data_IF_585400718451
#
_entry.id   IF_585400718451
#
_cell.length_a   1.000
_cell.length_b   1.000
_cell.length_c   1.000
_cell.angle_alpha   90.00
_cell.angle_beta   90.00
_cell.angle_gamma   90.00
#
_symmetry.space_group_name_H-M   'P 1'
#
loop_
_entity.id
_entity.type
_entity.pdbx_description
1 polymer ?
#
# COMPACT_ATOMS: atom_id res chain seq x y z
N UNK A 1 15.06 24.76 16.20
CA UNK A 1 15.61 22.84 16.62
C UNK A 1 14.88 21.80 16.59
N UNK A 2 14.64 21.19 15.64
CA UNK A 2 13.75 20.21 16.01
C UNK A 2 14.83 18.80 16.49
N UNK A 3 14.58 18.42 17.74
CA UNK A 3 15.01 17.34 18.84
C UNK A 3 13.78 16.79 18.90
N UNK A 4 13.72 15.05 19.15
CA UNK A 4 12.31 14.57 20.25
C UNK A 4 12.67 14.82 21.50
N UNK A 5 11.62 15.53 21.61
CA UNK A 5 11.54 15.45 23.73
C UNK A 5 11.83 14.23 24.25
N UNK A 6 12.77 14.58 25.54
CA UNK A 6 13.74 13.82 26.10
C UNK A 6 12.68 12.52 26.87
N UNK A 7 11.60 13.14 27.18
CA UNK A 7 10.77 11.97 27.55
C UNK A 7 10.25 10.79 26.84
N UNK A 8 10.23 11.54 25.42
CA UNK A 8 10.33 10.09 23.74
C UNK A 8 11.15 9.63 23.66
N UNK A 9 12.29 10.04 24.36
CA UNK A 9 13.60 9.42 23.58
C UNK A 9 13.31 8.07 24.74
N UNK A 10 13.58 6.73 23.93
CA UNK A 10 14.25 5.92 24.51
C UNK A 10 15.20 5.84 25.33
N UNK A 11 15.67 5.40 26.91
CA UNK A 11 16.79 5.04 27.49
C UNK A 11 17.86 4.48 26.88
N UNK A 12 18.80 5.14 27.51
CA UNK A 12 20.22 4.14 26.96
C UNK A 12 20.28 2.74 27.48
N UNK A 13 19.60 2.46 28.91
CA UNK A 13 19.43 1.60 29.20
C UNK A 13 18.70 0.37 28.68
N UNK A 14 17.59 0.41 28.23
CA UNK A 14 16.09 -0.03 26.87
C UNK A 14 17.06 -0.51 26.18
N UNK A 15 18.11 0.47 25.39
CA UNK A 15 18.84 -0.06 24.40
C UNK A 15 19.96 -0.86 24.72
N UNK A 16 20.16 -1.01 25.61
CA UNK A 16 21.44 -1.85 26.42
C UNK A 16 21.16 -3.62 26.40
N UNK A 17 19.98 -3.32 27.50
CA UNK A 17 18.83 -4.74 27.83
C UNK A 17 18.98 -5.57 26.46
N UNK A 18 18.76 -4.90 25.35
CA UNK A 18 18.07 -5.75 23.75
C UNK A 18 19.26 -6.00 23.23
N UNK A 19 20.29 -5.12 23.31
CA UNK A 19 21.48 -5.79 22.84
C UNK A 19 22.29 -6.92 23.45
N UNK A 20 22.29 -6.92 24.74
CA UNK A 20 22.61 -7.99 25.28
C UNK A 20 21.79 -9.36 25.34
N UNK A 21 20.94 -9.05 25.30
CA UNK A 21 19.51 -10.58 25.32
C UNK A 21 19.72 -10.86 23.80
N UNK A 22 20.22 -10.06 22.46
CA UNK A 22 20.33 -10.79 21.46
C UNK A 22 22.02 -11.42 21.83
N UNK A 23 22.89 -10.53 22.38
CA UNK A 23 23.79 -11.41 22.23
C UNK A 23 24.20 -12.86 23.14
N UNK A 24 22.97 -12.55 23.90
CA UNK A 24 22.62 -13.94 24.66
C UNK A 24 21.97 -15.21 23.68
N UNK A 25 21.60 -14.95 23.15
CA UNK A 25 20.61 -15.82 22.20
C UNK A 25 21.80 -16.41 21.04
N UNK A 26 22.40 -15.86 20.65
CA UNK A 26 23.72 -16.16 19.87
C UNK A 26 24.40 -17.15 19.97
N UNK A 27 24.71 -17.18 21.76
CA UNK A 27 25.55 -17.80 22.70
C UNK A 27 25.50 -19.55 22.14
N UNK A 28 24.00 -19.72 22.51
CA UNK A 28 23.55 -21.27 22.37
C UNK A 28 23.15 -22.24 21.14
N UNK A 29 24.22 -21.57 19.88
CA UNK A 29 24.28 -22.12 18.63
C UNK A 29 25.58 -22.53 18.16
N UNK A 30 26.03 -23.61 18.45
CA UNK A 30 27.05 -24.34 17.83
C UNK A 30 26.87 -25.74 17.22
N UNK A 31 26.48 -25.13 16.23
CA UNK A 31 26.90 -26.83 14.83
C UNK A 31 26.29 -26.11 13.77
N UNK A 32 27.21 -26.06 12.65
CA UNK A 32 27.06 -25.59 11.50
C UNK A 32 26.70 -26.40 10.64
N UNK A 33 26.48 -26.66 8.96
CA UNK A 33 27.19 -25.87 7.90
C UNK A 33 25.91 -24.73 7.10
N UNK A 34 26.67 -23.86 6.68
CA UNK A 34 26.39 -23.00 5.59
C UNK A 34 25.65 -23.32 4.35
N UNK A 35 24.64 -23.05 3.62
CA UNK A 35 23.97 -22.16 3.01
C UNK A 35 23.82 -21.35 3.52
N UNK A 36 23.27 -20.09 1.98
CA UNK A 36 22.92 -18.66 1.85
C UNK A 36 21.00 -18.43 2.54
N UNK A 37 21.09 -17.73 3.41
CA UNK A 37 20.11 -16.61 3.43
C UNK A 37 18.58 -17.66 3.79
N UNK A 38 17.44 -17.18 4.58
CA UNK A 38 16.26 -17.83 5.23
C UNK A 38 15.34 -16.98 4.02
N UNK A 39 15.03 -17.87 3.22
CA UNK A 39 13.85 -17.94 2.36
C UNK A 39 13.03 -18.93 3.21
N UNK A 40 11.65 -18.26 3.91
CA UNK A 40 10.94 -18.49 4.70
C UNK A 40 10.01 -19.97 3.70
N UNK A 41 9.98 -20.85 4.40
CA UNK A 41 9.66 -22.05 3.62
C UNK A 41 8.03 -21.84 2.78
N UNK A 42 7.56 -21.76 1.87
CA UNK A 42 6.54 -21.99 1.07
C UNK A 42 6.41 -23.39 0.86
N UNK A 43 5.54 -24.19 2.47
CA UNK A 43 5.36 -25.30 1.83
C UNK A 43 3.59 -25.68 1.97
N UNK A 44 3.67 -26.02 0.47
CA UNK A 44 2.36 -26.26 -0.07
C UNK A 44 0.99 -26.99 0.89
N UNK A 45 0.02 -26.62 1.28
CA UNK A 45 -1.06 -26.52 1.61
C UNK A 45 -1.85 -28.05 0.29
N UNK A 46 -1.77 -28.67 0.46
CA UNK A 46 -2.72 -30.12 -0.64
C UNK A 46 -4.30 -29.46 -0.56
N UNK A 47 -4.37 -29.26 -1.79
CA UNK A 47 -5.87 -29.52 -1.70
C UNK A 47 -6.85 -30.76 -1.87
N UNK A 48 -7.17 -31.09 -0.86
CA UNK A 48 -8.29 -32.25 -0.87
C UNK A 48 -9.66 -32.12 -0.19
N UNK A 49 -10.34 -32.51 -0.86
CA UNK A 49 -11.92 -32.28 -0.51
C UNK A 49 -12.75 -33.22 0.29
N UNK A 50 -12.85 -32.97 1.34
CA UNK A 50 -14.11 -33.95 2.29
C UNK A 50 -14.73 -33.43 3.13
N UNK A 51 -16.09 -33.38 3.24
CA UNK A 51 -16.77 -33.07 4.25
C UNK A 51 -16.87 -33.48 5.60
N UNK A 52 -17.37 -32.23 6.25
CA UNK A 52 -18.51 -32.26 7.64
C UNK A 52 -17.91 -32.42 8.93
N UNK A 53 -18.26 -31.37 9.65
CA UNK A 53 -18.65 -31.18 10.70
C UNK A 53 -17.26 -31.07 12.25
N UNK A 54 -16.97 -29.96 12.12
CA UNK A 54 -16.22 -29.80 13.32
C UNK A 54 -16.61 -27.86 13.66
N UNK A 55 -17.63 -28.04 14.73
CA UNK A 55 -17.20 -26.57 15.37
C UNK A 55 -16.56 -25.55 15.03
N UNK A 56 -18.03 -24.29 15.17
CA UNK A 56 -18.25 -23.42 15.74
C UNK A 56 -16.51 -22.51 16.06
N UNK A 57 -15.61 -22.18 15.44
CA UNK A 57 -14.63 -21.50 15.29
C UNK A 57 -15.90 -20.05 15.53
N UNK A 58 -15.74 -19.20 16.70
CA UNK A 58 -16.21 -18.50 16.90
C UNK A 58 -16.02 -17.05 15.70
N UNK A 59 -17.11 -17.28 14.52
CA UNK A 59 -17.14 -16.53 13.90
C UNK A 59 -16.72 -14.65 14.48
N UNK A 60 -15.88 -14.13 14.28
CA UNK A 60 -15.82 -13.09 14.79
C UNK A 60 -16.37 -12.01 14.92
N UNK A 61 -16.78 -11.38 16.08
CA UNK A 61 -17.85 -10.44 16.24
C UNK A 61 -18.34 -9.07 15.46
N UNK A 62 -18.04 -9.63 14.73
CA UNK A 62 -18.18 -8.12 13.30
C UNK A 62 -19.53 -8.02 12.86
N UNK A 63 -20.09 -6.96 12.95
CA UNK A 63 -21.09 -6.97 12.34
C UNK A 63 -21.47 -6.88 11.23
N UNK A 64 -22.50 -7.17 10.52
CA UNK A 64 -22.76 -7.13 9.16
C UNK A 64 -22.77 -5.46 8.59
N UNK A 65 -22.17 -5.55 7.11
CA UNK A 65 -22.29 -4.34 6.75
C UNK A 65 -24.01 -4.05 6.83
N UNK A 66 -24.23 -2.71 6.55
CA UNK A 66 -25.18 -2.10 6.08
C UNK A 66 -25.40 -1.96 4.57
N UNK A 67 -26.79 -1.84 4.54
CA UNK A 67 -26.70 -2.03 2.95
C UNK A 67 -26.42 -0.55 2.23
N UNK A 68 -26.15 0.60 2.95
CA UNK A 68 -25.43 1.96 2.40
C UNK A 68 -24.05 1.56 2.45
N UNK A 69 -23.42 0.99 3.41
CA UNK A 69 -21.99 0.82 3.12
C UNK A 69 -21.31 -0.23 2.06
N UNK A 70 -22.35 -1.20 1.56
CA UNK A 70 -22.05 -2.56 0.85
C UNK A 70 -22.28 -1.21 -0.47
N UNK A 71 -23.00 -0.51 -0.77
CA UNK A 71 -23.04 0.19 -2.08
C UNK A 71 -22.21 1.26 -1.89
N UNK A 72 -21.84 2.29 -0.95
CA UNK A 72 -20.70 2.71 -0.83
C UNK A 72 -19.08 1.93 -1.69
N UNK A 73 -19.14 0.58 -1.11
CA UNK A 73 -17.98 -0.18 -1.38
C UNK A 73 -18.05 -0.55 -2.37
N UNK A 74 -19.00 -0.89 -2.87
CA UNK A 74 -19.28 -1.16 -4.80
C UNK A 74 -19.03 0.13 -5.22
N UNK A 75 -19.36 1.33 -5.23
CA UNK A 75 -19.27 2.63 -6.16
C UNK A 75 -17.78 2.80 -6.01
N UNK A 76 -16.84 2.58 -4.73
CA UNK A 76 -15.66 2.91 -4.52
C UNK A 76 -14.46 1.98 -5.36
N UNK A 77 -14.87 -0.01 -5.49
CA UNK A 77 -14.37 -0.66 -6.27
C UNK A 77 -14.81 -0.28 -7.63
N UNK A 78 -15.86 -0.20 -7.91
CA UNK A 78 -15.81 0.63 -9.51
C UNK A 78 -15.23 1.26 -9.87
N UNK A 79 -15.01 2.45 -9.31
CA UNK A 79 -14.56 3.53 -9.71
C UNK A 79 -12.87 3.94 -9.53
N UNK A 80 -12.45 3.06 -8.29
CA UNK A 80 -10.99 2.37 -8.62
C UNK A 80 -10.88 1.71 -9.94
N UNK A 81 -11.58 0.56 -10.00
CA UNK A 81 -11.10 0.17 -11.50
C UNK A 81 -11.20 0.76 -12.82
N UNK A 82 -12.01 2.21 -12.57
CA UNK A 82 -12.29 2.75 -13.98
C UNK A 82 -11.73 3.80 -14.16
N UNK A 83 -10.63 4.52 -13.40
CA UNK A 83 -9.41 5.59 -12.49
C UNK A 83 -7.68 4.85 -12.32
N UNK A 84 -8.01 3.73 -12.51
CA UNK A 84 -6.60 3.03 -12.21
C UNK A 84 -5.52 3.37 -13.16
N UNK A 85 -6.02 3.24 -14.24
CA UNK A 85 -4.95 3.35 -15.27
C UNK A 85 -5.48 4.65 -16.60
N UNK A 86 -3.95 5.48 -16.70
CA UNK A 86 -4.75 6.08 -17.95
C UNK A 86 -5.40 5.64 -19.03
N UNK A 87 -6.36 6.37 -20.00
CA UNK A 87 -6.96 5.67 -21.00
C UNK A 87 -5.05 4.93 -22.48
N UNK A 88 -5.36 4.16 -23.23
CA UNK A 88 -4.55 3.98 -23.82
C UNK A 88 -3.99 5.10 -25.08
N UNK A 89 -5.17 5.63 -25.15
CA UNK A 89 -4.93 6.77 -26.05
C UNK A 89 -4.30 8.21 -25.67
N UNK A 90 -3.85 8.69 -24.02
CA UNK A 90 -3.42 8.97 -23.58
C UNK A 90 -1.47 8.63 -23.02
N UNK A 91 -1.58 7.59 -22.90
CA UNK A 91 -0.43 6.34 -23.00
C UNK A 91 0.46 6.72 -24.03
N UNK A 92 -0.68 6.24 -25.63
CA UNK A 92 0.35 6.36 -26.89
C UNK A 92 0.83 7.67 -26.99
N UNK A 93 0.29 8.87 -26.79
CA UNK A 93 0.24 10.72 -27.14
C UNK A 93 2.25 10.29 -25.85
N UNK A 94 2.25 9.66 -25.12
CA UNK A 94 3.28 9.98 -24.17
C UNK A 94 4.43 9.39 -25.00
N UNK A 95 4.56 8.03 -25.11
CA UNK A 95 4.96 6.92 -25.64
C UNK A 95 5.46 7.66 -27.72
N UNK A 96 5.17 8.10 -28.12
CA UNK A 96 5.70 9.02 -29.60
C UNK A 96 6.31 9.87 -28.88
N UNK A 97 6.25 10.66 -28.09
CA UNK A 97 7.23 11.63 -27.42
C UNK A 97 8.53 11.09 -27.45
N UNK A 98 8.85 9.79 -27.37
CA UNK A 98 10.12 9.00 -26.99
C UNK A 98 11.33 8.31 -28.11
N UNK A 99 11.29 8.63 -29.51
CA UNK A 99 11.37 7.76 -30.72
C UNK A 99 13.10 8.45 -30.72
N UNK A 100 13.65 9.16 -29.48
CA UNK A 100 14.80 9.46 -29.75
C UNK A 100 16.03 8.29 -28.37
N UNK A 101 17.44 8.46 -28.40
CA UNK A 101 18.42 7.99 -27.42
C UNK A 101 17.81 8.18 -26.40
N UNK A 102 18.33 6.82 -25.15
CA UNK A 102 17.93 6.87 -23.96
C UNK A 102 18.48 7.73 -22.99
N UNK A 103 18.40 8.99 -23.22
CA UNK A 103 19.16 10.62 -22.18
C UNK A 103 18.13 10.33 -20.55
N UNK A 104 18.44 10.78 -19.21
CA UNK A 104 17.98 11.31 -18.23
C UNK A 104 16.63 12.21 -18.97
N UNK A 105 16.99 12.80 -19.35
CA UNK A 105 15.72 14.35 -19.84
C UNK A 105 14.25 13.41 -20.08
N UNK A 106 14.50 12.31 -21.37
CA UNK A 106 13.45 11.25 -21.61
C UNK A 106 12.85 11.22 -20.33
N UNK A 107 13.33 9.92 -19.77
CA UNK A 107 12.77 9.57 -18.18
C UNK A 107 12.20 10.95 -17.17
N UNK A 108 13.11 11.68 -17.51
CA UNK A 108 12.69 12.83 -16.27
C UNK A 108 11.18 13.29 -17.10
N UNK A 109 11.03 13.63 -18.53
CA UNK A 109 10.00 13.99 -18.99
C UNK A 109 8.61 12.66 -18.76
N UNK A 110 8.57 11.47 -19.30
CA UNK A 110 8.11 10.34 -19.19
C UNK A 110 7.33 9.93 -17.24
N UNK A 111 8.40 10.27 -16.81
CA UNK A 111 7.47 10.51 -15.21
C UNK A 111 7.38 11.93 -14.76
N UNK A 112 7.30 12.86 -15.36
CA UNK A 112 6.63 13.75 -15.32
C UNK A 112 5.24 13.86 -16.32
N UNK A 113 5.06 13.78 -17.61
CA UNK A 113 3.97 13.21 -17.99
C UNK A 113 2.64 12.26 -17.65
N UNK A 114 3.51 10.92 -17.09
CA UNK A 114 2.55 10.43 -16.82
C UNK A 114 2.32 10.41 -15.41
N UNK A 115 3.27 11.32 -14.50
CA UNK A 115 2.33 11.90 -12.97
C UNK A 115 1.46 13.32 -12.99
N UNK A 116 1.23 13.78 -14.43
CA UNK A 116 0.32 14.84 -15.16
C UNK A 116 -1.04 13.79 -15.23
N UNK A 117 -1.01 13.02 -15.75
CA UNK A 117 -2.38 11.64 -16.23
C UNK A 117 -2.87 11.34 -15.23
N UNK A 118 -1.62 10.61 -14.08
CA UNK A 118 -2.30 9.93 -13.02
C UNK A 118 -3.01 11.19 -11.70
N UNK A 119 -2.58 12.37 -11.85
CA UNK A 119 -3.06 13.88 -10.99
C UNK A 119 -4.53 13.73 -11.30
N UNK A 120 -4.53 13.60 -12.76
CA UNK A 120 -6.04 13.52 -13.46
C UNK A 120 -7.15 12.92 -12.72
N UNK A 121 -6.30 11.59 -12.88
CA UNK A 121 -6.94 10.53 -12.44
C UNK A 121 -8.20 10.48 -11.24
N UNK A 122 -6.88 10.99 -10.62
CA UNK A 122 -7.07 11.39 -8.78
C UNK A 122 -8.28 12.08 -8.85
N UNK A 123 -7.79 13.40 -9.35
CA UNK A 123 -8.91 14.17 -9.39
C UNK A 123 -10.05 13.69 -9.94
N UNK A 124 -10.93 13.16 -11.09
CA UNK A 124 -11.64 12.40 -11.60
C UNK A 124 -11.85 11.23 -10.79
N UNK A 125 -11.40 10.56 -10.19
CA UNK A 125 -11.71 9.62 -9.03
C UNK A 125 -12.29 10.68 -7.87
N UNK A 126 -12.38 11.18 -7.82
CA UNK A 126 -12.27 12.24 -6.10
C UNK A 126 -13.56 12.90 -6.22
N UNK A 127 -13.88 13.11 -7.43
CA UNK A 127 -15.24 13.44 -8.07
C UNK A 127 -16.33 13.04 -7.65
N UNK A 128 -16.29 11.70 -8.19
CA UNK A 128 -16.91 10.63 -8.17
C UNK A 128 -17.54 10.13 -6.49
N UNK A 129 -16.75 10.19 -5.33
CA UNK A 129 -17.39 10.75 -4.18
C UNK A 129 -17.75 10.40 -3.74
N UNK A 130 -19.19 10.03 -3.11
CA UNK A 130 -20.21 10.53 -2.18
C UNK A 130 -20.03 11.90 -1.26
N UNK A 131 -21.02 12.58 -1.49
CA UNK A 131 -20.56 14.07 -0.77
C UNK A 131 -19.30 14.58 -1.45
N UNK A 132 -18.22 13.97 -1.84
CA UNK A 132 -16.95 15.28 -2.35
C UNK A 132 -17.63 16.62 -3.20
N UNK A 133 -18.59 16.54 -4.96
CA UNK A 133 -18.87 17.47 -5.06
C UNK A 133 -20.25 18.82 -4.60
N UNK A 134 -20.64 18.14 -3.34
CA UNK A 134 -21.28 18.96 -2.46
C UNK A 134 -20.64 20.43 -1.59
N UNK A 135 -19.19 19.40 -1.34
CA UNK A 135 -18.27 20.67 -0.48
C UNK A 135 -18.50 21.97 -1.32
N UNK A 136 -17.84 22.90 -0.62
CA UNK A 136 -16.95 24.41 -1.30
C UNK A 136 -15.76 24.02 -2.18
N UNK A 137 -15.96 24.45 -2.88
CA UNK A 137 -14.72 24.76 -4.42
C UNK A 137 -13.61 24.79 -3.39
N UNK A 138 -12.88 25.60 -2.70
CA UNK A 138 -12.09 26.07 -2.04
C UNK A 138 -11.60 24.55 -1.18
N UNK A 139 -12.50 24.20 -0.62
CA UNK A 139 -11.95 22.89 0.39
C UNK A 139 -12.10 21.60 -0.59
N UNK A 140 -12.88 21.70 -1.37
CA UNK A 140 -12.17 20.00 -2.97
C UNK A 140 -10.91 20.51 -3.37
N UNK A 141 -10.43 21.65 -3.26
CA UNK A 141 -9.07 22.10 -3.87
C UNK A 141 -8.06 21.56 -2.88
N UNK A 142 -8.00 22.27 -1.78
CA UNK A 142 -7.74 22.19 -0.72
C UNK A 142 -7.28 20.41 0.01
N UNK A 143 -8.63 19.48 -0.23
CA UNK A 143 -8.55 18.30 -0.24
C UNK A 143 -7.52 17.74 -1.36
N UNK A 144 -7.38 18.29 -2.54
CA UNK A 144 -6.83 17.30 -3.54
C UNK A 144 -5.37 18.14 -3.79
N UNK A 145 -5.06 18.77 -2.81
CA UNK A 145 -3.39 19.40 -2.87
C UNK A 145 -2.75 18.81 -1.59
N UNK A 146 -3.60 18.55 -0.70
CA UNK A 146 -2.90 17.94 0.69
C UNK A 146 -2.10 17.10 0.69
#
# INVERSE_FOLDING_TARGET
SLGMRPECVVPESQCQVKREQKKARDKDKKDYPSLGSPIAEEKAIHFSPVSNDVSAIPRSNVKPLTREQEELIHTLVYYQEEFEQPSEEELKKIKFTFDGEDTSDMRFRHITEMTILTVQLIVEFSKQLPGFGTLQREDQITLLKA
#
